data_IF_925375150723
#
_entry.id   IF_925375150723
#
_cell.length_a   1.000
_cell.length_b   1.000
_cell.length_c   1.000
_cell.angle_alpha   90.00
_cell.angle_beta   90.00
_cell.angle_gamma   90.00
#
_symmetry.space_group_name_H-M   'P 1'
#
loop_
_entity.id
_entity.type
_entity.pdbx_description
1 polymer ?
#
# COMPACT_ATOMS: atom_id res chain seq x y z
N UNK A 1 -7.04 -13.36 -2.75
CA UNK A 1 -6.08 -13.42 -1.90
C UNK A 1 -6.45 -12.01 -0.94
N UNK A 2 -6.84 -10.95 -1.63
CA UNK A 2 -7.46 -9.57 -0.61
C UNK A 2 -8.93 -10.06 -0.22
N UNK A 3 -9.32 -10.45 -1.03
CA UNK A 3 -10.98 -10.63 -0.47
C UNK A 3 -11.24 -11.52 0.94
N UNK A 4 -9.68 -12.02 1.77
CA UNK A 4 -10.09 -12.52 2.61
C UNK A 4 -9.43 -11.93 3.92
N UNK A 5 -9.16 -11.05 3.50
CA UNK A 5 -8.38 -9.62 4.73
C UNK A 5 -9.79 -8.98 5.50
N UNK A 6 -9.89 -8.79 6.66
CA UNK A 6 -10.51 -8.62 7.78
C UNK A 6 -10.75 -6.84 7.13
N UNK A 7 -12.44 -6.61 7.32
CA UNK A 7 -12.77 -5.50 7.04
C UNK A 7 -12.25 -4.17 7.10
N UNK A 8 -11.79 -4.42 8.82
CA UNK A 8 -10.85 -2.86 9.09
C UNK A 8 -9.33 -2.92 8.16
N UNK A 9 -8.97 -3.90 7.99
CA UNK A 9 -7.58 -3.85 7.37
C UNK A 9 -7.95 -3.31 5.95
N UNK A 10 -8.99 -3.93 4.94
CA UNK A 10 -9.29 -3.77 3.55
C UNK A 10 -9.71 -2.39 3.49
N UNK A 11 -10.60 -1.96 4.26
CA UNK A 11 -10.48 -0.52 4.34
C UNK A 11 -9.70 0.68 4.18
N UNK A 12 -8.55 0.16 4.58
CA UNK A 12 -7.29 1.13 4.34
C UNK A 12 -6.36 1.18 2.89
N UNK A 13 -6.69 0.31 2.02
CA UNK A 13 -6.53 0.26 0.70
C UNK A 13 -7.08 1.13 0.19
N UNK A 14 -6.17 2.20 -0.48
CA UNK A 14 -6.80 2.36 -1.79
C UNK A 14 -6.69 1.23 -2.87
N UNK A 15 -7.94 2.09 -3.80
CA UNK A 15 -8.31 1.39 -4.87
C UNK A 15 -7.63 1.21 -5.70
N UNK A 16 -6.67 1.76 -6.07
CA UNK A 16 -5.25 1.27 -7.10
C UNK A 16 -4.57 -0.17 -6.65
N UNK A 17 -4.62 0.03 -5.03
CA UNK A 17 -3.37 -1.49 -4.88
C UNK A 17 -4.55 -2.17 -4.81
N UNK A 18 -6.23 -2.34 -4.43
CA UNK A 18 -6.97 -3.38 -4.79
C UNK A 18 -6.71 -3.85 -6.07
N UNK A 19 -6.95 -3.18 -6.99
CA UNK A 19 -6.90 -3.19 -8.51
C UNK A 19 -5.88 -3.69 -8.93
N UNK A 20 -4.37 -3.19 -8.77
CA UNK A 20 -3.31 -3.92 -8.98
C UNK A 20 -3.54 -4.86 -8.43
N UNK A 21 -3.65 -5.68 -7.29
CA UNK A 21 -3.43 -7.24 -6.48
C UNK A 21 -4.70 -7.86 -6.98
N UNK A 22 -5.85 -7.52 -7.73
CA UNK A 22 -6.74 -8.44 -8.52
C UNK A 22 -6.38 -8.56 -9.43
N UNK A 23 -5.51 -7.82 -10.21
CA UNK A 23 -4.66 -7.99 -11.73
C UNK A 23 -3.56 -8.98 -11.95
N UNK A 24 -2.99 -9.08 -10.69
CA UNK A 24 -1.85 -10.00 -11.14
C UNK A 24 -1.94 -11.66 -11.35
N UNK A 25 -1.52 -12.01 -12.15
CA UNK A 25 -1.63 -13.44 -12.94
C UNK A 25 -0.85 -14.19 -11.41
N UNK A 26 -0.79 -15.53 -12.57
CA UNK A 26 0.00 -16.80 -11.62
C UNK A 26 1.33 -16.36 -11.67
N UNK A 27 1.45 -16.10 -13.05
CA UNK A 27 3.62 -16.28 -13.68
C UNK A 27 3.54 -14.60 -12.74
N UNK A 28 2.91 -13.29 -12.65
CA UNK A 28 3.27 -12.35 -11.83
C UNK A 28 3.74 -12.48 -11.13
N UNK A 29 2.83 -13.24 -9.91
CA UNK A 29 2.71 -13.70 -8.77
C UNK A 29 4.24 -14.45 -8.08
N UNK A 30 4.50 -15.56 -9.32
CA UNK A 30 6.07 -16.05 -9.03
C UNK A 30 7.29 -14.46 -9.17
N UNK A 31 7.36 -14.00 -10.03
CA UNK A 31 8.25 -12.83 -10.25
C UNK A 31 7.79 -11.77 -8.56
N UNK A 32 6.83 -11.60 -8.63
CA UNK A 32 6.66 -10.80 -6.86
C UNK A 32 7.19 -11.45 -6.30
N UNK A 33 7.37 -13.05 -5.57
CA UNK A 33 7.37 -13.84 -4.96
C UNK A 33 8.91 -13.85 -4.97
N UNK A 34 9.47 -14.14 -6.23
CA UNK A 34 11.06 -14.09 -6.34
C UNK A 34 11.75 -12.67 -5.82
N UNK A 35 10.86 -11.61 -6.17
CA UNK A 35 11.86 -10.72 -6.21
C UNK A 35 12.08 -9.92 -3.94
N UNK A 36 10.63 -10.53 -3.37
CA UNK A 36 10.48 -9.86 -2.38
C UNK A 36 11.23 -11.32 -1.31
N UNK A 37 11.01 -12.53 -1.72
CA UNK A 37 12.52 -12.92 -1.15
C UNK A 37 13.78 -12.86 -0.89
N UNK A 38 14.16 -12.03 -2.16
CA UNK A 38 15.53 -11.52 -2.10
C UNK A 38 15.80 -10.38 -1.39
N UNK A 39 15.08 -9.44 -0.77
CA UNK A 39 14.76 -8.32 -0.06
C UNK A 39 14.25 -8.61 1.13
N UNK A 40 15.12 -8.29 1.96
CA UNK A 40 14.02 -8.43 3.48
C UNK A 40 13.06 -7.11 3.48
N UNK A 41 13.71 -5.73 3.52
CA UNK A 41 13.22 -4.53 2.87
C UNK A 41 13.86 -3.97 1.74
N UNK A 42 13.15 -2.93 1.81
CA UNK A 42 13.52 -2.12 0.49
C UNK A 42 13.28 -1.01 0.83
N UNK A 43 14.39 -0.13 0.80
CA UNK A 43 14.55 1.19 1.77
C UNK A 43 14.17 2.79 0.45
N UNK A 44 14.28 2.43 -0.15
CA UNK A 44 13.76 3.33 -0.93
C UNK A 44 12.47 3.27 -1.77
N UNK A 45 11.88 4.42 -2.01
CA UNK A 45 10.65 4.31 -2.68
C UNK A 45 11.34 3.96 -4.23
N UNK A 46 10.49 3.15 -4.90
CA UNK A 46 10.62 2.51 -6.41
C UNK A 46 11.57 1.61 -6.59
N UNK A 47 12.75 1.34 -5.59
CA UNK A 47 13.53 0.20 -5.43
C UNK A 47 13.13 -1.42 -5.98
N UNK A 48 12.13 -1.58 -4.90
CA UNK A 48 11.84 -2.87 -5.25
C UNK A 48 10.65 -3.04 -6.72
N UNK A 49 10.30 -1.86 -7.57
CA UNK A 49 10.18 -1.62 -8.85
C UNK A 49 11.03 -1.94 -10.04
N UNK A 50 11.84 -1.05 -9.29
CA UNK A 50 13.47 -1.36 -10.36
C UNK A 50 13.38 -2.94 -10.22
N UNK A 51 13.80 -3.51 -9.39
CA UNK A 51 13.69 -5.36 -9.45
C UNK A 51 13.10 -6.13 -9.70
N UNK A 52 11.73 -5.71 -10.09
CA UNK A 52 11.06 -6.13 -11.07
C UNK A 52 10.87 -6.13 -12.42
N UNK A 53 11.13 -5.07 -12.67
CA UNK A 53 11.39 -4.20 -14.09
C UNK A 53 12.38 -5.13 -15.13
N UNK A 54 13.54 -5.65 -14.49
CA UNK A 54 14.83 -6.28 -14.79
C UNK A 54 13.95 -7.79 -15.14
N UNK A 55 13.06 -8.40 -14.66
CA UNK A 55 11.94 -9.18 -15.05
C UNK A 55 10.73 -9.84 -15.78
N UNK A 56 9.92 -8.47 -15.35
CA UNK A 56 8.80 -7.79 -15.71
C UNK A 56 8.36 -6.58 -16.22
N UNK A 57 8.70 -5.72 -17.17
CA UNK A 57 8.23 -4.66 -17.36
C UNK A 57 7.18 -4.60 -17.31
N UNK A 58 6.18 -4.74 -18.18
CA UNK A 58 4.48 -4.77 -17.70
C UNK A 58 3.99 -4.85 -16.41
N UNK A 59 4.51 -5.66 -15.36
CA UNK A 59 4.19 -5.39 -14.31
C UNK A 59 4.81 -4.89 -13.64
N UNK A 60 6.14 -3.87 -13.56
CA UNK A 60 6.69 -2.81 -13.03
C UNK A 60 5.51 -1.57 -13.51
N UNK A 61 5.13 -1.32 -14.84
CA UNK A 61 4.66 -0.09 -15.20
C UNK A 61 3.76 -0.20 -14.42
N UNK A 62 2.53 -1.16 -14.51
CA UNK A 62 1.57 -1.25 -13.56
C UNK A 62 2.08 -0.70 -11.57
N UNK A 63 3.26 -1.00 -11.43
CA UNK A 63 3.36 -0.77 -10.24
C UNK A 63 3.80 0.75 -10.15
N UNK A 64 4.18 1.36 -10.89
CA UNK A 64 4.35 2.54 -11.50
C UNK A 64 3.56 3.08 -11.53
N UNK A 65 2.59 3.21 -11.95
CA UNK A 65 0.76 3.59 -11.48
C UNK A 65 0.51 3.51 -10.19
N UNK A 66 0.46 2.52 -9.75
CA UNK A 66 -0.04 2.21 -8.57
C UNK A 66 1.21 3.55 -7.80
N UNK A 67 2.19 3.30 -7.78
CA UNK A 67 2.89 4.37 -6.77
C UNK A 67 2.82 5.90 -6.76
N UNK A 68 2.86 6.11 -8.38
CA UNK A 68 2.21 7.40 -8.70
C UNK A 68 0.90 7.83 -8.18
N UNK A 69 0.00 7.37 -8.26
CA UNK A 69 -1.52 7.50 -7.62
C UNK A 69 -1.14 7.82 -6.51
N UNK A 70 -0.44 6.70 -5.76
CA UNK A 70 -0.47 7.02 -4.08
C UNK A 70 0.27 8.61 -3.67
N UNK A 71 1.42 8.35 -4.59
CA UNK A 71 1.79 9.82 -4.23
C UNK A 71 0.73 11.32 -4.20
N UNK A 72 0.47 10.80 -5.37
CA UNK A 72 -0.88 12.01 -6.19
C UNK A 72 -1.46 12.36 -4.72
N UNK A 73 -2.20 11.60 -3.59
CA UNK A 73 -2.67 11.67 -2.53
C UNK A 73 -2.62 12.64 -1.68
N UNK A 74 -1.03 12.58 -1.67
CA UNK A 74 -0.01 13.57 -0.75
C UNK A 74 0.06 14.99 -0.91
N UNK A 75 -0.56 15.38 -2.58
CA UNK A 75 -0.42 16.92 -2.70
C UNK A 75 -1.42 17.82 -2.16
N UNK A 76 -0.62 18.70 -1.17
CA UNK A 76 -1.33 20.15 -0.78
C UNK A 76 -1.90 19.26 0.64
N UNK A 77 -1.70 17.98 1.23
CA UNK A 77 -1.81 17.90 2.45
C UNK A 77 -0.36 18.04 3.47
N UNK A 78 -0.75 18.68 4.76
CA UNK A 78 -0.02 19.36 5.59
C UNK A 78 1.17 18.17 6.12
N UNK A 79 2.37 18.66 6.58
CA UNK A 79 3.42 17.55 6.91
C UNK A 79 3.06 16.50 8.24
N UNK A 80 2.22 16.44 8.58
CA UNK A 80 1.07 15.63 9.97
C UNK A 80 0.41 14.56 9.42
N UNK A 81 -0.81 15.15 8.07
CA UNK A 81 -1.40 14.28 7.17
C UNK A 81 -0.24 13.15 6.15
N UNK A 82 0.79 13.80 5.94
CA UNK A 82 2.11 13.15 4.48
C UNK A 82 2.57 11.98 5.33
N UNK A 83 2.76 12.64 6.90
CA UNK A 83 3.42 11.44 7.87
C UNK A 83 2.83 10.57 7.93
N UNK A 84 1.17 10.62 8.44
CA UNK A 84 0.02 9.56 8.93
C UNK A 84 -0.04 8.47 7.77
N UNK A 85 -0.16 9.50 6.01
CA UNK A 85 -0.47 8.95 4.69
C UNK A 85 0.86 7.75 4.52
N UNK A 86 2.30 8.15 4.85
CA UNK A 86 3.24 6.98 4.85
C UNK A 86 3.49 6.08 5.66
N UNK A 87 2.70 6.32 6.85
CA UNK A 87 2.54 5.33 7.84
C UNK A 87 1.27 3.90 7.13
N UNK A 88 0.07 4.65 7.14
CA UNK A 88 -1.03 4.06 6.25
C UNK A 88 -0.53 2.99 4.68
N UNK A 89 -0.12 3.85 3.89
CA UNK A 89 0.70 2.96 2.88
C UNK A 89 1.76 2.35 2.48
N UNK A 90 2.84 2.38 3.74
CA UNK A 90 3.80 1.27 4.80
C UNK A 90 3.08 -0.09 5.15
N UNK A 91 2.04 0.42 5.91
CA UNK A 91 1.03 -0.82 6.37
C UNK A 91 0.83 -1.76 5.37
N UNK A 92 -0.42 -0.96 4.05
CA UNK A 92 -0.72 -1.52 2.69
C UNK A 92 0.43 -2.35 2.23
N UNK A 93 1.22 -1.71 2.07
CA UNK A 93 2.77 -2.51 1.58
C UNK A 93 3.13 -3.92 1.99
N UNK A 94 3.32 -3.57 3.41
CA UNK A 94 3.86 -4.66 4.13
C UNK A 94 2.70 -5.81 3.81
N UNK A 95 1.44 -5.70 4.20
CA UNK A 95 0.39 -6.42 4.06
C UNK A 95 0.47 -6.84 3.01
N UNK A 96 0.60 -6.57 1.64
CA UNK A 96 0.77 -7.23 0.38
C UNK A 96 1.56 -7.96 -0.20
N UNK A 97 2.90 -7.49 0.69
CA UNK A 97 4.56 -8.46 0.79
C UNK A 97 4.28 -9.68 1.51
N UNK A 98 3.71 -9.50 2.19
CA UNK A 98 3.69 -10.60 3.55
C UNK A 98 2.57 -11.62 2.72
N UNK A 99 1.52 -11.28 2.78
CA UNK A 99 0.34 -12.00 1.61
C UNK A 99 1.02 -12.75 -0.08
N UNK A 100 1.60 -11.85 -0.22
CA UNK A 100 2.59 -12.66 -1.58
C UNK A 100 3.31 -13.73 -1.40
N UNK A 101 4.42 -13.55 -0.43
CA UNK A 101 5.53 -14.36 -0.17
C UNK A 101 4.54 -15.44 1.10
N UNK A 102 3.67 -15.52 1.53
CA UNK A 102 2.53 -16.39 2.16
C UNK A 102 2.78 -16.51 3.99
N UNK A 103 3.23 -14.97 3.78
CA UNK A 103 3.48 -15.07 5.66
C UNK A 103 2.50 -14.80 6.51
N UNK A 104 2.58 -14.58 7.52
CA UNK A 104 2.14 -14.36 7.91
C UNK A 104 1.94 -12.66 8.37
N UNK A 105 0.69 -11.55 7.92
CA UNK A 105 0.44 -10.10 7.81
C UNK A 105 0.53 -9.83 9.70
N UNK A 106 0.80 -8.31 9.54
CA UNK A 106 0.74 -8.02 11.23
C UNK A 106 -0.99 -7.16 10.68
N UNK A 107 -2.14 -7.61 11.23
CA UNK A 107 -3.39 -7.20 10.49
C UNK A 107 -3.73 -6.44 11.91
N UNK A 108 -3.04 -7.12 12.83
CA UNK A 108 -3.77 -6.00 13.88
C UNK A 108 -3.33 -4.60 14.30
N UNK A 109 -2.49 -4.72 13.05
CA UNK A 109 -1.58 -3.01 13.24
C UNK A 109 -2.96 -1.59 12.58
N UNK A 110 -4.17 -2.46 11.68
CA UNK A 110 -4.99 -1.76 10.88
C UNK A 110 -5.96 -0.65 12.41
N UNK A 111 -5.56 -1.52 13.63
CA UNK A 111 -6.59 -0.40 14.71
C UNK A 111 -5.76 0.25 15.28
N UNK A 112 -4.80 0.28 15.17
CA UNK A 112 -3.69 1.31 15.33
C UNK A 112 -3.54 2.77 14.63
N UNK A 113 -3.60 2.29 13.24
CA UNK A 113 -3.94 2.91 11.87
C UNK A 113 -5.19 3.76 12.26
N UNK A 114 -6.29 3.61 12.61
CA UNK A 114 -7.40 3.77 12.87
C UNK A 114 -7.70 4.84 14.21
N UNK A 115 -6.71 4.16 15.53
CA UNK A 115 -6.72 5.52 16.40
C UNK A 115 -6.20 6.69 16.15
N UNK A 116 -5.12 5.94 15.35
CA UNK A 116 -4.28 7.25 15.01
C UNK A 116 -4.85 8.58 14.16
N UNK A 117 -5.34 8.17 13.52
CA UNK A 117 -6.03 9.36 12.72
C UNK A 117 -7.12 9.77 13.94
N UNK A 118 -7.85 9.27 14.25
CA UNK A 118 -8.66 9.86 15.66
C UNK A 118 -7.78 10.90 16.18
N UNK A 119 -6.99 10.33 16.22
CA UNK A 119 -5.77 11.58 17.28
C UNK A 119 -5.23 13.03 16.22
N UNK A 120 -5.57 12.73 14.61
CA UNK A 120 -5.31 13.77 14.14
C UNK A 120 -5.97 15.57 14.25
N UNK A 121 -5.57 16.53 13.97
CA UNK A 121 -6.34 17.51 14.47
C UNK A 121 -7.31 17.29 13.29
N UNK A 122 -8.72 17.85 13.58
CA UNK A 122 -10.10 17.81 12.63
C UNK A 122 -9.39 18.31 10.83
N UNK A 123 -8.44 19.33 11.29
CA UNK A 123 -8.58 19.64 9.26
C UNK A 123 -7.57 18.61 8.45
N UNK A 124 -6.88 17.91 9.61
CA UNK A 124 -6.14 16.78 9.14
C UNK A 124 -7.00 15.69 8.53
N UNK A 125 -7.66 15.56 9.25
CA UNK A 125 -8.79 14.09 9.10
C UNK A 125 -9.63 14.33 7.77
N UNK A 126 -10.14 15.98 7.73
CA UNK A 126 -10.93 16.54 6.62
C UNK A 126 -9.74 16.50 5.38
N UNK A 127 -8.57 16.44 5.24
CA UNK A 127 -7.70 16.95 4.60
C UNK A 127 -7.45 15.52 3.73
N UNK A 128 -7.12 14.81 4.64
CA UNK A 128 -7.19 12.93 4.36
C UNK A 128 -8.56 12.43 3.74
N UNK A 129 -9.22 12.52 4.36
CA UNK A 129 -11.14 12.42 3.80
C UNK A 129 -11.21 12.70 2.48
N UNK A 130 -11.09 13.98 2.13
CA UNK A 130 -10.70 14.74 0.42
C UNK A 130 -9.71 13.67 -0.28
N UNK A 131 -8.73 13.77 0.53
CA UNK A 131 -7.90 12.78 -0.66
C UNK A 131 -8.06 11.82 -1.03
N UNK A 132 -8.59 10.77 0.12
CA UNK A 132 -8.58 9.70 -0.03
C UNK A 132 -10.04 9.13 -0.03
N UNK A 133 -11.12 9.66 -0.76
CA UNK A 133 -12.09 9.21 -0.61
C UNK A 133 -13.23 7.70 -0.66
N UNK A 134 -11.91 6.94 -0.81
CA UNK A 134 -11.98 5.49 -1.10
C UNK A 134 -11.80 4.69 0.22
N UNK A 135 -11.00 5.42 1.12
CA UNK A 135 -10.04 5.26 2.14
C UNK A 135 -11.00 5.41 3.33
N UNK A 136 -11.61 4.29 4.07
CA UNK A 136 -12.01 4.68 5.94
C UNK A 136 -11.08 4.33 6.73
N UNK A 137 -10.30 5.74 7.15
CA UNK A 137 -9.49 5.78 8.11
C UNK A 137 -10.48 6.06 9.73
#
# INVERSE_FOLDING_TARGET
MIDTLPSNVKCLFPQENLEFAESITEDESKVLKEVFQKHACFEEVGEMIAEVDKRDHALADRMRKVLAANCSRLEGLSPNAVEFSKKAVSFVTHVMCSMTLGKQACLEKADEIHEEFQKLPAADQEALKKAHPDVKF
#
